data_IF_455053341748
#
_entry.id   IF_455053341748
#
_cell.length_a   1.000
_cell.length_b   1.000
_cell.length_c   1.000
_cell.angle_alpha   90.00
_cell.angle_beta   90.00
_cell.angle_gamma   90.00
#
_symmetry.space_group_name_H-M   'P 1'
#
loop_
_entity.id
_entity.type
_entity.pdbx_description
1 polymer ?
#
# COMPACT_ATOMS: atom_id res chain seq x y z
N UNK A 1 12.51 -18.49 -8.50
CA UNK A 1 13.66 -17.62 -9.10
C UNK A 1 14.46 -17.93 -9.45
N UNK A 2 15.57 -18.54 -9.95
CA UNK A 2 15.94 -19.33 -10.68
C UNK A 2 17.55 -19.59 -10.28
N UNK A 3 17.92 -17.76 -9.96
CA UNK A 3 19.15 -17.48 -9.26
C UNK A 3 19.49 -17.52 -7.38
N UNK A 4 17.72 -17.80 -7.17
CA UNK A 4 17.86 -17.90 -5.44
C UNK A 4 16.20 -18.79 -5.02
N UNK A 5 16.81 -20.04 -5.55
CA UNK A 5 15.96 -21.16 -5.06
C UNK A 5 14.87 -21.11 -4.00
N UNK A 6 15.23 -21.05 -3.45
CA UNK A 6 15.60 -20.89 -1.97
C UNK A 6 14.06 -19.73 -1.35
N UNK A 7 14.37 -18.78 -2.26
CA UNK A 7 13.34 -17.58 -1.44
C UNK A 7 11.95 -18.01 -2.60
N UNK A 8 11.08 -18.09 -1.57
CA UNK A 8 9.70 -18.80 -1.72
C UNK A 8 8.83 -17.44 -2.08
N UNK A 9 8.94 -16.38 -1.97
CA UNK A 9 8.15 -14.90 -2.38
C UNK A 9 9.06 -13.98 -2.26
N UNK A 10 8.74 -13.12 -3.36
CA UNK A 10 9.70 -11.91 -4.00
C UNK A 10 8.85 -10.85 -3.56
N UNK A 11 9.07 -10.03 -2.96
CA UNK A 11 7.89 -8.81 -2.68
C UNK A 11 9.32 -7.48 -3.37
N UNK A 12 8.48 -7.26 -4.82
CA UNK A 12 9.32 -6.02 -5.35
C UNK A 12 8.39 -4.30 -4.84
N UNK A 13 9.52 -3.57 -4.50
CA UNK A 13 9.27 -2.51 -3.83
C UNK A 13 9.73 -1.38 -4.86
N UNK A 14 8.97 -0.30 -5.67
CA UNK A 14 9.27 0.97 -6.40
C UNK A 14 9.51 1.73 -5.58
N UNK A 15 11.37 2.56 -6.09
CA UNK A 15 12.09 3.92 -5.57
C UNK A 15 11.19 4.81 -4.71
N UNK A 16 9.46 5.13 -5.37
CA UNK A 16 9.18 6.28 -4.52
C UNK A 16 8.19 5.33 -3.94
N UNK A 17 8.15 4.14 -3.21
CA UNK A 17 7.52 4.10 -2.43
C UNK A 17 8.22 3.64 -0.72
N UNK A 18 7.76 4.46 0.24
CA UNK A 18 8.52 3.90 1.56
C UNK A 18 7.84 3.17 2.47
N UNK A 19 8.22 2.59 3.18
CA UNK A 19 7.84 1.77 4.44
C UNK A 19 7.44 3.00 5.89
N UNK A 20 5.93 2.88 5.57
CA UNK A 20 5.63 3.76 7.03
C UNK A 20 5.67 2.75 8.19
N UNK A 21 4.43 1.83 8.32
CA UNK A 21 4.71 1.03 9.80
C UNK A 21 5.62 -0.06 9.51
N UNK A 22 6.66 0.62 10.16
CA UNK A 22 7.30 -0.44 10.66
C UNK A 22 7.36 -1.97 11.75
N UNK A 23 6.34 -1.61 12.35
CA UNK A 23 5.39 -2.67 13.33
C UNK A 23 4.69 -3.80 12.94
N UNK A 24 4.25 -3.45 11.34
CA UNK A 24 3.29 -4.29 10.75
C UNK A 24 4.00 -5.64 10.14
N UNK A 25 3.31 -6.67 10.49
CA UNK A 25 3.97 -7.92 9.87
C UNK A 25 2.93 -8.25 8.74
N UNK A 26 3.36 -8.71 7.38
CA UNK A 26 2.98 -9.39 6.18
C UNK A 26 1.80 -10.99 6.89
N UNK A 27 0.69 -10.85 6.43
CA UNK A 27 0.25 -12.00 6.60
C UNK A 27 0.11 -12.70 5.63
N UNK A 28 1.64 -13.43 5.45
CA UNK A 28 2.05 -14.34 4.43
C UNK A 28 1.06 -15.72 4.74
N UNK A 29 0.65 -16.20 5.89
CA UNK A 29 0.03 -17.43 6.25
C UNK A 29 -1.27 -17.43 5.08
N UNK A 30 -2.10 -16.02 4.94
CA UNK A 30 -3.27 -15.54 4.17
C UNK A 30 -2.72 -16.03 2.46
N UNK A 31 -1.76 -16.11 1.86
CA UNK A 31 -1.10 -15.73 0.62
C UNK A 31 -0.84 -17.31 0.25
N UNK A 32 -0.69 -18.47 0.94
CA UNK A 32 -0.51 -20.02 0.82
C UNK A 32 -0.64 -20.63 -0.55
N UNK A 33 -2.16 -19.94 -0.74
CA UNK A 33 -2.39 -20.93 -2.49
C UNK A 33 -2.51 -20.09 -3.33
N UNK A 34 -1.87 -18.93 -3.40
CA UNK A 34 -1.67 -17.82 -4.41
C UNK A 34 -0.31 -17.28 -4.79
N UNK A 35 -0.24 -17.05 -6.16
CA UNK A 35 1.66 -16.61 -6.92
C UNK A 35 1.76 -15.37 -6.63
N UNK A 36 0.80 -14.71 -6.57
CA UNK A 36 0.64 -13.16 -7.20
C UNK A 36 -0.15 -12.25 -5.94
N UNK A 37 0.33 -11.46 -5.33
CA UNK A 37 -0.47 -10.23 -4.49
C UNK A 37 -0.48 -9.06 -5.26
N UNK A 38 -1.75 -8.61 -5.38
CA UNK A 38 -1.50 -7.21 -5.52
C UNK A 38 -2.64 -6.30 -4.56
N UNK A 39 -2.24 -4.72 -4.61
CA UNK A 39 -3.11 -4.33 -3.63
C UNK A 39 -3.77 -3.67 -4.02
N UNK A 40 -5.56 -3.63 -3.77
CA UNK A 40 -6.74 -3.13 -4.79
C UNK A 40 -8.25 -3.79 -4.20
N UNK A 41 -9.07 -3.76 -5.54
CA UNK A 41 -10.41 -4.30 -5.03
C UNK A 41 -10.66 -5.17 -6.45
N UNK A 42 -11.50 -6.46 -6.37
CA UNK A 42 -11.97 -7.10 -7.69
C UNK A 42 -12.36 -6.70 -8.46
N UNK A 43 -13.82 -5.46 -8.02
CA UNK A 43 -14.73 -4.71 -8.69
C UNK A 43 -13.81 -3.76 -9.93
N UNK A 44 -12.37 -3.20 -9.22
CA UNK A 44 -11.96 -2.62 -9.96
C UNK A 44 -11.07 -2.73 -11.24
N UNK A 45 -10.85 -4.27 -10.89
CA UNK A 45 -10.29 -4.96 -11.60
C UNK A 45 -10.82 -5.83 -12.77
N UNK A 46 -11.53 -6.25 -12.88
CA UNK A 46 -12.63 -6.55 -13.91
C UNK A 46 -14.22 -6.03 -14.25
N UNK A 47 -14.63 -5.46 -13.58
CA UNK A 47 -16.06 -4.43 -14.51
C UNK A 47 -15.48 -3.36 -15.19
N UNK A 48 -15.77 -3.85 -16.45
CA UNK A 48 -15.85 -3.58 -17.71
C UNK A 48 -16.57 -1.72 -17.98
N UNK A 49 -17.08 -1.15 -16.73
CA UNK A 49 -18.17 0.06 -16.15
C UNK A 49 -17.12 1.01 -16.22
N UNK A 50 -15.79 0.51 -16.04
CA UNK A 50 -14.82 2.14 -15.86
C UNK A 50 -13.65 2.47 -16.91
N UNK A 51 -14.22 1.94 -18.25
CA UNK A 51 -13.15 2.65 -19.09
C UNK A 51 -14.40 3.99 -19.92
N UNK A 52 -15.39 3.71 -19.31
CA UNK A 52 -16.51 4.88 -19.53
C UNK A 52 -16.65 6.41 -17.94
N UNK A 53 -15.47 5.61 -16.89
CA UNK A 53 -16.04 6.11 -15.99
C UNK A 53 -14.39 7.44 -15.75
N UNK A 54 -13.45 6.79 -16.08
CA UNK A 54 -11.93 7.64 -16.19
C UNK A 54 -12.35 8.80 -16.77
N UNK A 55 -13.50 9.20 -17.68
CA UNK A 55 -13.75 10.44 -18.00
C UNK A 55 -14.60 11.60 -17.01
N UNK A 56 -14.72 10.76 -16.00
CA UNK A 56 -15.68 11.36 -14.72
C UNK A 56 -14.73 11.52 -13.43
N UNK A 57 -13.90 12.43 -13.30
CA UNK A 57 -13.22 12.93 -12.57
C UNK A 57 -12.76 11.96 -10.68
N UNK A 58 -12.63 10.80 -10.92
CA UNK A 58 -12.14 9.59 -9.60
C UNK A 58 -10.88 9.98 -10.11
N UNK A 59 -10.54 10.31 -8.36
CA UNK A 59 -8.82 10.44 -8.25
C UNK A 59 -8.31 9.14 -8.27
N UNK A 60 -7.10 9.11 -8.92
CA UNK A 60 -6.13 7.65 -9.14
C UNK A 60 -5.70 6.89 -7.64
N UNK A 61 -6.18 7.55 -7.00
CA UNK A 61 -6.21 6.82 -5.25
C UNK A 61 -6.33 5.56 -5.11
N UNK A 62 -7.12 4.51 -6.02
CA UNK A 62 -7.75 3.07 -5.23
C UNK A 62 -6.98 2.19 -6.85
N UNK A 63 -6.06 2.66 -7.45
CA UNK A 63 -6.13 1.87 -8.47
C UNK A 63 -5.14 0.65 -8.63
N UNK A 64 -5.12 -0.66 -8.50
CA UNK A 64 -3.91 -1.49 -8.24
C UNK A 64 -2.76 -1.10 -9.45
N UNK A 65 -1.61 -1.34 -8.93
CA UNK A 65 -0.37 -1.14 -9.33
C UNK A 65 0.26 -2.49 -9.24
N UNK A 66 0.45 -2.73 -10.53
CA UNK A 66 1.06 -3.97 -11.12
C UNK A 66 3.03 -3.51 -11.56
N UNK A 67 3.85 -3.78 -11.50
CA UNK A 67 4.89 -3.33 -11.84
C UNK A 67 5.45 -4.97 -12.95
N UNK A 68 6.14 -4.51 -13.90
CA UNK A 68 6.91 -5.05 -14.40
C UNK A 68 8.04 -4.84 -15.14
N UNK A 69 8.84 -4.88 -15.16
CA UNK A 69 10.04 -4.61 -15.31
C UNK A 69 10.69 -4.53 -17.01
N UNK A 70 10.13 -3.59 -18.02
CA UNK A 70 10.37 -3.50 -18.87
C UNK A 70 9.99 -1.99 -19.82
N UNK A 71 11.12 -0.98 -20.07
CA UNK A 71 11.13 -0.10 -20.68
C UNK A 71 9.67 0.72 -20.96
N UNK A 72 9.69 2.14 -20.17
CA UNK A 72 9.06 3.54 -20.74
C UNK A 72 7.49 3.14 -20.50
N UNK A 73 6.99 2.39 -19.50
CA UNK A 73 5.60 3.44 -19.64
C UNK A 73 4.87 3.84 -18.31
N UNK A 74 4.36 4.88 -18.50
CA UNK A 74 3.54 6.12 -17.51
C UNK A 74 2.30 4.83 -16.61
N UNK A 75 2.57 4.96 -15.44
CA UNK A 75 2.03 4.67 -14.39
C UNK A 75 0.21 4.50 -13.93
N UNK A 76 -0.78 4.11 -15.61
CA UNK A 76 -1.81 3.56 -15.34
C UNK A 76 -2.38 2.56 -14.69
N UNK A 77 -3.21 2.41 -13.36
CA UNK A 77 -3.53 1.56 -12.77
C UNK A 77 -4.99 1.15 -13.14
N UNK A 78 -5.31 0.32 -12.86
CA UNK A 78 -7.01 -0.66 -13.08
C UNK A 78 -7.07 -0.56 -14.46
N UNK A 79 -6.39 0.08 -15.48
CA UNK A 79 -7.15 -0.09 -16.77
C UNK A 79 -5.38 -0.47 -18.40
N UNK A 80 -4.89 -1.25 -17.36
CA UNK A 80 -3.48 -2.08 -17.86
C UNK A 80 -4.53 -3.42 -18.36
N UNK A 81 -4.27 -3.14 -19.71
CA UNK A 81 -4.74 -4.25 -20.92
C UNK A 81 -4.42 -5.91 -20.30
N UNK A 82 -3.30 -5.40 -19.77
CA UNK A 82 -2.88 -7.30 -18.94
C UNK A 82 -3.02 -7.57 -17.77
N UNK A 83 -3.46 -7.02 -16.74
CA UNK A 83 -4.12 -7.37 -15.85
C UNK A 83 -5.94 -7.90 -16.44
N UNK A 84 -6.48 -7.27 -17.04
CA UNK A 84 -7.83 -8.02 -17.84
C UNK A 84 -7.57 -9.31 -18.35
N UNK A 85 -6.31 -8.96 -18.86
CA UNK A 85 -5.57 -10.39 -19.22
C UNK A 85 -5.18 -11.25 -18.46
N UNK A 86 -4.68 -11.65 -17.73
CA UNK A 86 -4.09 -12.40 -16.37
C UNK A 86 -5.89 -13.24 -15.50
N UNK A 87 -7.02 -12.46 -15.53
CA UNK A 87 -8.28 -13.16 -15.48
C UNK A 87 -9.12 -13.65 -16.53
N UNK A 88 -8.78 -13.04 -17.90
CA UNK A 88 -8.95 -13.88 -18.93
C UNK A 88 -8.11 -15.58 -19.32
N UNK A 89 -7.03 -15.20 -18.85
CA UNK A 89 -6.23 -16.56 -18.89
C UNK A 89 -5.85 -17.38 -17.92
N UNK A 90 -6.86 -16.96 -17.01
CA UNK A 90 -6.90 -18.26 -15.92
C UNK A 90 -5.88 -18.20 -14.85
N UNK A 91 -5.06 -17.01 -14.74
CA UNK A 91 -4.54 -16.78 -13.50
C UNK A 91 -5.23 -15.78 -12.32
N UNK A 92 -6.27 -15.32 -12.30
CA UNK A 92 -7.08 -14.97 -11.67
C UNK A 92 -7.04 -15.56 -10.30
N UNK A 93 -7.35 -16.78 -10.30
CA UNK A 93 -7.48 -18.17 -9.42
C UNK A 93 -5.80 -18.30 -8.69
N UNK A 94 -4.94 -17.76 -8.81
CA UNK A 94 -3.96 -17.31 -8.15
C UNK A 94 -3.10 -16.44 -7.93
N UNK A 95 -4.10 -15.33 -8.04
CA UNK A 95 -3.83 -13.90 -8.04
C UNK A 95 -4.58 -13.32 -6.43
N UNK A 96 -4.25 -13.04 -5.83
CA UNK A 96 -5.01 -12.28 -4.56
C UNK A 96 -4.96 -10.55 -4.63
N UNK A 97 -5.75 -10.50 -3.83
CA UNK A 97 -6.52 -9.08 -4.16
C UNK A 97 -6.51 -8.60 -2.96
N UNK A 98 -5.52 -7.47 -2.20
CA UNK A 98 -5.22 -6.97 -1.12
C UNK A 98 -6.06 -5.52 -0.76
N UNK A 99 -6.98 -5.62 0.22
CA UNK A 99 -7.48 -4.44 0.70
C UNK A 99 -7.77 -4.40 1.99
N UNK A 100 -7.33 -5.30 3.20
CA UNK A 100 -7.20 -4.99 4.42
C UNK A 100 -6.13 -4.05 4.92
N UNK A 101 -5.10 -3.72 3.80
CA UNK A 101 -4.06 -3.34 4.39
C UNK A 101 -3.14 -2.42 3.18
N UNK A 102 -2.77 -1.00 3.72
CA UNK A 102 -2.30 -0.44 2.89
C UNK A 102 -0.30 -1.01 2.13
N UNK A 103 -0.56 -2.32 1.59
CA UNK A 103 0.13 -2.91 0.61
C UNK A 103 0.78 -1.70 -0.45
N UNK A 104 0.12 -0.45 -0.45
CA UNK A 104 0.39 0.28 -1.62
C UNK A 104 -0.80 1.72 -1.32
N UNK A 105 -0.50 2.44 -0.01
CA UNK A 105 -1.10 3.55 0.20
C UNK A 105 -0.65 4.83 -0.56
N UNK A 106 -1.74 5.26 -0.96
CA UNK A 106 -1.55 6.69 -1.77
C UNK A 106 -0.83 7.74 -1.08
N UNK A 107 0.22 8.41 -1.56
CA UNK A 107 0.73 9.60 -0.95
C UNK A 107 0.39 10.54 -0.32
N UNK A 108 -1.06 10.92 -0.56
CA UNK A 108 -1.95 12.53 0.49
C UNK A 108 -2.10 11.95 1.88
N UNK A 109 -2.29 10.35 1.97
CA UNK A 109 -2.06 10.23 3.73
C UNK A 109 -0.99 11.02 4.71
N UNK A 110 -0.24 11.23 3.98
CA UNK A 110 1.43 11.71 4.71
C UNK A 110 1.05 13.03 5.63
N UNK A 111 -0.43 13.66 4.98
CA UNK A 111 -1.56 14.58 5.71
C UNK A 111 -1.37 14.31 6.80
N UNK A 112 -1.95 13.54 6.91
CA UNK A 112 -2.75 12.56 8.54
C UNK A 112 -1.93 12.03 9.25
N UNK A 113 -0.58 12.01 8.86
CA UNK A 113 0.07 11.74 9.94
C UNK A 113 0.50 11.52 11.34
N UNK A 114 0.57 12.76 11.23
CA UNK A 114 0.45 13.26 12.81
C UNK A 114 -0.52 13.08 13.47
N UNK A 115 -2.11 13.33 12.56
CA UNK A 115 -3.14 12.93 13.71
C UNK A 115 -3.07 11.22 13.65
N UNK A 116 -2.68 10.58 13.15
CA UNK A 116 -2.66 9.11 12.93
C UNK A 116 -1.75 8.38 13.82
N UNK A 117 -0.68 9.31 14.32
CA UNK A 117 0.39 9.53 15.45
C UNK A 117 -0.15 9.92 16.77
N UNK A 118 -1.03 10.48 16.75
CA UNK A 118 -1.82 11.02 18.19
C UNK A 118 -2.78 9.77 18.66
N UNK A 119 -3.21 9.26 17.62
CA UNK A 119 -4.34 8.35 18.16
C UNK A 119 -3.92 7.08 18.55
N UNK A 120 -2.51 6.86 18.09
CA UNK A 120 -1.46 5.79 18.51
C UNK A 120 -1.04 5.57 19.46
N UNK A 121 -0.42 7.24 19.97
CA UNK A 121 -0.28 7.50 20.96
C UNK A 121 -1.14 7.51 22.38
N UNK A 122 -2.67 7.73 21.94
CA UNK A 122 -3.43 7.51 22.83
C UNK A 122 -3.41 6.12 23.50
N UNK A 123 -3.52 5.02 22.25
CA UNK A 123 -3.97 3.95 22.82
C UNK A 123 -2.63 3.29 23.64
N UNK A 124 -1.37 3.89 23.10
CA UNK A 124 -0.15 3.48 24.17
C UNK A 124 -0.73 4.14 25.39
N UNK A 125 -0.80 5.21 25.41
CA UNK A 125 -0.79 5.87 27.01
C UNK A 125 -2.14 4.90 27.69
N UNK A 126 -3.27 4.29 27.17
CA UNK A 126 -4.05 3.84 28.01
C UNK A 126 -4.20 2.55 28.45
N UNK A 127 -2.83 1.73 27.64
CA UNK A 127 -2.69 0.20 27.43
C UNK A 127 -1.66 0.38 28.47
N UNK A 128 -1.25 -0.10 29.55
CA UNK A 128 -0.22 -0.38 30.50
C UNK A 128 0.76 -1.39 29.76
N UNK A 129 0.66 -2.06 29.07
CA UNK A 129 1.56 -3.15 28.06
C UNK A 129 2.45 -2.28 26.95
N UNK A 130 1.92 -1.44 26.55
CA UNK A 130 2.25 -0.51 25.27
C UNK A 130 2.73 0.48 25.07
N UNK A 131 2.75 1.17 26.99
CA UNK A 131 3.33 2.17 27.03
C UNK A 131 4.95 2.46 27.51
N UNK A 132 5.42 1.19 26.89
CA UNK A 132 6.99 1.01 27.20
C UNK A 132 7.70 1.03 25.74
N UNK A 133 8.98 1.39 25.74
CA UNK A 133 9.41 1.13 24.21
C UNK A 133 9.88 -0.52 24.96
N UNK A 134 9.81 -1.12 23.51
CA UNK A 134 10.32 -2.40 23.56
C UNK A 134 11.32 -3.05 22.33
N UNK A 135 12.05 -3.15 22.75
CA UNK A 135 13.23 -4.33 21.89
C UNK A 135 12.12 -4.45 20.23
N UNK A 136 13.18 -4.13 19.20
CA UNK A 136 12.50 -4.66 18.03
C UNK A 136 12.10 -6.42 18.03
N UNK A 137 13.04 -7.22 18.63
CA UNK A 137 12.61 -8.65 18.24
C UNK A 137 11.37 -9.32 19.09
N UNK A 138 10.36 -7.80 19.86
CA UNK A 138 9.18 -8.54 20.32
C UNK A 138 8.20 -6.88 19.44
N UNK A 139 8.44 -6.32 18.67
CA UNK A 139 7.59 -5.30 17.81
C UNK A 139 6.33 -6.30 17.70
N UNK A 140 6.29 -7.31 16.71
CA UNK A 140 5.70 -7.65 16.43
C UNK A 140 4.17 -8.66 16.99
N UNK A 141 4.82 -8.38 18.55
CA UNK A 141 3.64 -8.77 19.35
C UNK A 141 2.63 -7.99 19.78
N UNK A 142 3.51 -6.81 20.04
CA UNK A 142 2.91 -5.58 20.61
C UNK A 142 2.15 -4.39 19.37
N UNK A 143 2.93 -4.69 18.17
CA UNK A 143 1.67 -4.57 17.16
C UNK A 143 0.78 -4.94 16.89
N UNK A 144 0.47 -6.14 17.08
CA UNK A 144 -0.23 -6.99 16.90
C UNK A 144 -1.00 -6.49 18.20
N UNK A 145 -0.48 -6.69 19.27
CA UNK A 145 -1.61 -6.04 20.55
C UNK A 145 -1.96 -4.25 20.12
N UNK A 146 -1.74 -3.42 19.22
CA UNK A 146 -2.08 -2.07 18.89
C UNK A 146 -3.10 -2.48 18.01
N UNK A 147 -2.61 -3.26 16.91
CA UNK A 147 -3.86 -3.03 15.70
C UNK A 147 -5.06 -3.52 16.55
N UNK A 148 -5.28 -4.53 17.44
CA UNK A 148 -6.23 -5.29 17.86
C UNK A 148 -6.63 -3.74 18.71
N UNK A 149 -6.08 -2.59 19.24
CA UNK A 149 -6.93 -1.64 20.10
C UNK A 149 -7.26 -0.40 18.45
N UNK A 150 -6.56 -0.64 18.01
CA UNK A 150 -7.26 0.54 16.29
C UNK A 150 -8.41 -0.14 15.94
N UNK A 151 -8.72 -1.80 15.61
CA UNK A 151 -9.73 -1.88 15.27
C UNK A 151 -10.62 -1.39 16.12
N UNK A 152 -10.98 -2.51 17.79
CA UNK A 152 -12.16 -1.89 18.58
C UNK A 152 -12.22 -0.44 19.03
N UNK A 153 -11.19 0.81 18.55
CA UNK A 153 -11.62 1.90 18.38
C UNK A 153 -12.72 2.61 17.66
N UNK A 154 -12.40 1.49 16.14
CA UNK A 154 -12.96 1.58 14.76
C UNK A 154 -12.25 2.41 13.71
N UNK A 155 -10.73 2.63 14.18
CA UNK A 155 -9.52 3.62 13.23
C UNK A 155 -9.30 2.53 12.47
N UNK A 156 -10.12 1.29 12.07
CA UNK A 156 -9.86 0.73 10.83
C UNK A 156 -10.41 1.14 9.14
N UNK A 157 -11.20 2.24 9.49
CA UNK A 157 -11.68 3.27 8.54
C UNK A 157 -10.26 3.75 7.33
N UNK A 158 -10.91 4.21 5.99
CA UNK A 158 -9.77 4.86 5.58
C UNK A 158 -9.05 6.06 6.14
N UNK A 159 -8.07 6.09 5.73
CA UNK A 159 -7.18 7.50 6.43
C UNK A 159 -7.21 7.56 8.19
N UNK A 160 -7.93 6.41 8.70
CA UNK A 160 -7.23 6.15 9.93
C UNK A 160 -6.47 5.48 10.55
N UNK A 161 -6.66 4.61 9.79
CA UNK A 161 -5.10 3.67 9.89
C UNK A 161 -3.76 4.18 9.27
N UNK A 162 -2.76 3.78 10.34
CA UNK A 162 -1.41 3.82 9.69
C UNK A 162 -1.16 2.87 8.36
N UNK A 163 -0.51 3.61 7.24
CA UNK A 163 -0.46 2.28 5.73
C UNK A 163 0.76 1.99 6.73
N UNK A 164 0.78 0.56 5.62
CA UNK A 164 2.24 -0.14 5.50
C UNK A 164 3.19 0.20 5.05
N UNK A 165 2.93 1.18 3.45
CA UNK A 165 3.61 1.66 2.29
C UNK A 165 2.58 2.79 2.00
N UNK A 166 3.68 3.34 1.93
CA UNK A 166 3.06 4.83 1.07
C UNK A 166 3.97 5.43 -0.32
N UNK A 167 2.71 5.30 -1.17
CA UNK A 167 3.82 5.41 -2.74
C UNK A 167 3.68 6.72 -3.40
N UNK A 168 4.89 7.43 -3.43
CA UNK A 168 4.70 8.51 -4.16
C UNK A 168 4.21 8.68 -5.58
N UNK A 169 3.26 7.95 -6.09
CA UNK A 169 2.91 8.28 -7.47
C UNK A 169 3.06 9.03 -8.06
N UNK A 170 3.66 9.02 -9.49
CA UNK A 170 3.30 10.30 -10.33
C UNK A 170 4.50 11.81 -9.50
N UNK A 171 5.32 11.59 -8.55
CA UNK A 171 5.69 12.38 -8.31
C UNK A 171 7.65 12.54 -8.67
N UNK A 172 7.53 11.14 -9.15
CA UNK A 172 9.03 11.11 -10.23
C UNK A 172 10.34 11.71 -9.50
N UNK A 173 10.77 11.72 -8.35
CA UNK A 173 11.75 12.93 -7.24
C UNK A 173 13.08 12.41 -8.36
N UNK A 174 13.65 11.39 -9.09
CA UNK A 174 15.31 11.09 -9.95
C UNK A 174 14.95 11.91 -11.44
N UNK A 175 13.96 12.20 -11.56
CA UNK A 175 14.03 12.44 -13.53
C UNK A 175 13.65 14.40 -13.43
N UNK A 176 12.54 14.63 -12.38
CA UNK A 176 12.17 15.28 -12.36
C UNK A 176 10.72 15.79 -13.43
N UNK A 177 10.19 15.03 -14.24
CA UNK A 177 9.48 14.74 -14.98
C UNK A 177 7.87 14.49 -13.84
N UNK A 178 7.54 15.26 -12.89
CA UNK A 178 6.56 14.81 -12.02
C UNK A 178 5.33 15.36 -12.64
N UNK A 179 4.46 14.92 -12.69
CA UNK A 179 3.06 14.56 -13.38
C UNK A 179 2.23 16.06 -12.88
N UNK A 180 1.70 17.20 -14.08
CA UNK A 180 0.66 18.02 -13.16
C UNK A 180 0.09 18.12 -12.31
N UNK A 181 -0.43 16.50 -11.96
CA UNK A 181 -1.50 16.58 -11.33
C UNK A 181 -0.81 17.24 -9.40
N UNK A 182 0.63 17.44 -9.55
CA UNK A 182 1.30 17.74 -8.30
C UNK A 182 2.39 18.86 -7.93
N UNK A 183 2.19 19.62 -7.54
CA UNK A 183 3.54 20.53 -7.66
C UNK A 183 4.66 19.77 -6.68
N UNK A 184 6.35 19.77 -8.00
CA UNK A 184 7.37 19.47 -6.92
C UNK A 184 7.56 19.63 -5.21
N UNK A 185 7.10 20.90 -5.33
CA UNK A 185 7.17 21.11 -3.90
C UNK A 185 6.22 20.03 -2.74
N UNK A 186 5.42 20.17 -3.22
CA UNK A 186 3.79 19.14 -2.50
C UNK A 186 4.52 17.22 -2.23
N UNK A 187 4.81 17.36 -3.70
CA UNK A 187 5.80 15.66 -3.88
C UNK A 187 7.23 15.65 -2.95
N UNK A 188 8.05 16.99 -2.47
CA UNK A 188 9.20 16.69 -1.80
C UNK A 188 8.77 16.99 -0.02
N UNK A 189 7.81 17.16 0.22
CA UNK A 189 7.23 17.92 1.53
C UNK A 189 6.70 16.63 2.14
N UNK A 190 5.96 16.12 0.91
CA UNK A 190 5.42 14.57 1.56
C UNK A 190 5.85 13.41 1.16
N UNK A 191 6.93 13.54 0.68
CA UNK A 191 8.35 12.73 1.24
C UNK A 191 8.94 12.61 2.31
N UNK A 192 9.50 13.99 2.46
CA UNK A 192 9.95 14.30 3.65
C UNK A 192 9.17 14.10 5.01
N UNK A 193 8.03 14.12 5.03
CA UNK A 193 7.00 13.76 5.99
C UNK A 193 6.75 12.13 5.92
N UNK A 194 7.17 11.49 4.92
CA UNK A 194 6.82 10.12 4.83
C UNK A 194 8.67 9.57 5.68
N UNK A 195 9.40 10.38 5.39
CA UNK A 195 10.67 9.76 6.65
C UNK A 195 11.10 9.64 7.91
#
# INVERSE_FOLDING_TARGET
MPAHPEVECMWWVVSDAIVIDMDFKLPLERYNDHNLVVHGWWHEIYDKQLDEYQHRSVPDTQLPVVHEPHRGMDHHGATDPRLRKMGQEGWANKTYVEGDYYQHGYWLIVDGLDTITKRYIEIEREVDMLRRRHAEKVSQFYGTMRDQHVKDKGYWEDDLRRPFTTHFTRCQPCNGQHSSAYTWEACWNGMQRGL
#
